data_IF_606723789734
#
_entry.id   IF_606723789734
#
_cell.length_a   1.000
_cell.length_b   1.000
_cell.length_c   1.000
_cell.angle_alpha   90.00
_cell.angle_beta   90.00
_cell.angle_gamma   90.00
#
_symmetry.space_group_name_H-M   'P 1'
#
loop_
_entity.id
_entity.type
_entity.pdbx_description
1 polymer ?
#
# COMPACT_ATOMS: atom_id res chain seq x y z
N UNK A 1 -21.13 21.33 36.73
CA UNK A 1 -20.97 21.55 35.10
C UNK A 1 -19.83 21.96 34.67
N UNK A 2 -18.53 22.26 35.58
CA UNK A 2 -17.28 22.11 35.19
C UNK A 2 -16.62 20.89 35.09
N UNK A 3 -17.19 20.15 35.12
CA UNK A 3 -16.42 18.23 35.09
C UNK A 3 -17.09 17.91 33.73
N UNK A 4 -18.17 18.10 32.98
CA UNK A 4 -19.03 17.72 32.00
C UNK A 4 -17.81 19.06 30.98
N UNK A 5 -17.70 19.66 30.97
CA UNK A 5 -16.59 20.64 30.45
C UNK A 5 -15.25 20.55 30.41
N UNK A 6 -14.70 19.88 31.10
CA UNK A 6 -13.52 18.94 30.95
C UNK A 6 -13.22 17.77 30.16
N UNK A 7 -14.64 17.07 30.56
CA UNK A 7 -14.19 15.70 29.73
C UNK A 7 -15.09 16.11 27.87
N UNK A 8 -15.69 16.67 27.64
CA UNK A 8 -16.28 17.29 26.94
C UNK A 8 -14.63 18.10 26.03
N UNK A 9 -13.90 18.84 26.19
CA UNK A 9 -12.83 19.41 26.04
C UNK A 9 -11.78 17.94 25.75
N UNK A 10 -11.42 16.90 26.93
CA UNK A 10 -10.80 16.04 26.63
C UNK A 10 -11.60 14.91 25.82
N UNK A 11 -12.28 14.64 25.19
CA UNK A 11 -12.87 13.92 24.08
C UNK A 11 -13.22 14.81 22.90
N UNK A 12 -13.06 16.23 22.56
CA UNK A 12 -12.81 17.13 21.53
C UNK A 12 -11.33 17.07 21.34
N UNK A 13 -10.54 16.84 22.34
CA UNK A 13 -8.81 17.06 22.26
C UNK A 13 -8.29 15.57 21.97
N UNK A 14 -9.11 14.57 21.85
CA UNK A 14 -9.05 13.19 21.88
C UNK A 14 -9.71 12.56 20.25
N UNK A 15 -10.19 13.61 19.45
CA UNK A 15 -10.26 13.57 18.13
C UNK A 15 -9.45 12.88 17.24
N UNK A 16 -8.29 14.23 17.56
CA UNK A 16 -6.74 13.89 16.68
C UNK A 16 -6.31 12.53 16.62
N UNK A 17 -5.86 11.67 18.00
CA UNK A 17 -5.18 10.54 18.52
C UNK A 17 -5.83 9.42 17.60
N UNK A 18 -7.18 9.21 17.19
CA UNK A 18 -7.50 8.54 16.18
C UNK A 18 -6.95 8.28 14.81
N UNK A 19 -7.01 9.02 13.84
CA UNK A 19 -6.06 9.58 12.87
C UNK A 19 -5.13 9.17 12.76
N UNK A 20 -4.02 9.72 14.22
CA UNK A 20 -2.75 9.28 14.18
C UNK A 20 -2.42 7.58 14.54
N UNK A 21 -3.15 7.92 15.80
CA UNK A 21 -3.04 6.28 15.60
C UNK A 21 -3.04 5.31 14.61
N UNK A 22 -4.35 5.78 13.52
CA UNK A 22 -4.09 4.45 12.73
C UNK A 22 -2.58 4.61 11.73
N UNK A 23 -2.51 5.78 11.29
CA UNK A 23 -1.34 6.11 10.54
C UNK A 23 -0.48 5.43 11.38
N UNK A 24 0.01 5.07 12.69
CA UNK A 24 0.80 4.40 13.35
C UNK A 24 0.30 3.02 13.18
N UNK A 25 -0.87 2.41 13.14
CA UNK A 25 -0.86 1.13 12.41
C UNK A 25 -0.24 0.72 11.40
N UNK A 26 -0.66 1.50 10.38
CA UNK A 26 0.33 1.41 8.77
C UNK A 26 1.39 1.17 9.22
N UNK A 27 2.47 1.46 9.77
CA UNK A 27 3.38 1.67 10.10
C UNK A 27 3.85 0.46 10.99
N UNK A 28 2.98 -0.05 12.04
CA UNK A 28 3.51 -1.31 13.21
C UNK A 28 2.97 -2.61 12.09
N UNK A 29 2.18 -2.32 11.58
CA UNK A 29 1.70 -3.71 10.17
C UNK A 29 2.78 -4.85 10.19
N UNK A 30 3.63 -4.35 9.68
CA UNK A 30 4.86 -5.43 9.02
C UNK A 30 5.18 -6.28 10.37
N UNK A 31 5.07 -5.37 11.97
CA UNK A 31 5.64 -6.19 13.13
C UNK A 31 5.03 -7.47 13.13
N UNK A 32 3.44 -6.59 13.42
CA UNK A 32 2.45 -7.71 13.74
C UNK A 32 2.00 -8.77 12.76
N UNK A 33 2.52 -8.75 11.74
CA UNK A 33 1.95 -9.45 10.40
C UNK A 33 0.38 -9.42 10.04
N UNK A 34 0.50 -8.02 9.91
CA UNK A 34 -0.97 -7.43 9.67
C UNK A 34 -1.27 -7.41 8.27
N UNK A 35 -2.33 -7.47 7.62
CA UNK A 35 -2.50 -7.39 5.97
C UNK A 35 -2.71 -6.28 5.92
N UNK A 36 -2.10 -5.44 4.78
CA UNK A 36 -2.78 -3.93 4.29
C UNK A 36 -4.29 -3.61 4.29
N UNK A 37 -4.65 -4.63 3.66
CA UNK A 37 -6.49 -4.73 3.46
C UNK A 37 -6.77 -4.10 4.54
N UNK A 38 -6.88 -5.39 5.69
CA UNK A 38 -7.28 -5.45 6.89
C UNK A 38 -7.69 -3.54 7.41
N UNK A 39 -6.30 -2.58 7.68
CA UNK A 39 -6.24 -1.71 8.09
C UNK A 39 -6.20 -0.79 7.18
N UNK A 40 -6.38 -0.88 5.50
CA UNK A 40 -7.80 0.12 5.45
C UNK A 40 -9.27 -0.24 5.39
N UNK A 41 -9.54 -0.92 5.24
CA UNK A 41 -10.81 -1.35 5.59
C UNK A 41 -11.53 -0.87 7.09
N UNK A 42 -10.45 -0.96 7.57
CA UNK A 42 -10.70 -0.54 8.90
C UNK A 42 -10.90 1.14 8.92
N UNK A 43 -10.01 1.48 8.33
CA UNK A 43 -9.82 2.96 7.86
C UNK A 43 -11.36 3.84 7.19
N UNK A 44 -11.97 2.51 6.25
CA UNK A 44 -13.21 2.92 5.99
C UNK A 44 -14.20 2.95 6.87
N UNK A 45 -14.32 1.85 7.50
CA UNK A 45 -15.20 1.59 8.77
C UNK A 45 -15.24 2.70 10.17
N UNK A 46 -13.94 2.93 9.98
CA UNK A 46 -13.58 3.86 11.50
C UNK A 46 -13.60 5.77 10.73
N UNK A 47 -13.69 5.90 10.02
CA UNK A 47 -13.33 7.40 8.96
C UNK A 47 -14.21 7.52 7.93
N UNK A 48 -14.44 6.75 7.82
CA UNK A 48 -15.77 6.36 6.01
C UNK A 48 -14.78 6.81 5.19
N UNK A 49 -15.51 6.77 3.85
CA UNK A 49 -14.03 6.57 2.64
C UNK A 49 -13.33 7.62 2.42
N UNK A 50 -14.15 8.80 2.72
CA UNK A 50 -12.51 9.60 2.10
C UNK A 50 -11.55 9.93 2.98
N UNK A 51 -11.79 10.04 4.63
CA UNK A 51 -11.15 10.37 5.50
C UNK A 51 -10.23 9.16 5.20
N UNK A 52 -10.78 8.13 5.94
CA UNK A 52 -10.31 6.60 5.77
C UNK A 52 -9.19 6.52 4.92
N UNK A 53 -9.19 6.96 3.42
CA UNK A 53 -8.72 7.17 1.92
C UNK A 53 -7.41 7.70 2.02
N UNK A 54 -7.22 9.25 2.61
CA UNK A 54 -6.75 9.96 3.14
C UNK A 54 -5.70 9.83 3.75
N UNK A 55 -6.06 8.86 5.28
CA UNK A 55 -5.18 8.75 6.52
C UNK A 55 -4.95 7.39 5.91
N UNK A 56 -4.90 6.20 4.78
CA UNK A 56 -4.62 5.19 4.45
C UNK A 56 -3.10 5.71 3.21
N UNK A 57 -3.64 6.45 2.26
CA UNK A 57 -2.55 7.10 1.75
C UNK A 57 -1.06 7.53 2.40
N UNK A 58 -1.45 8.02 3.72
CA UNK A 58 -0.14 8.83 4.17
C UNK A 58 -0.05 7.66 4.80
N UNK A 59 -0.37 6.84 5.64
CA UNK A 59 0.07 5.49 5.86
C UNK A 59 1.15 5.09 5.49
N UNK A 60 0.31 4.73 4.13
CA UNK A 60 1.32 3.76 3.17
C UNK A 60 2.35 4.17 2.16
N UNK A 61 2.11 5.95 2.39
CA UNK A 61 3.02 6.87 1.83
C UNK A 61 4.82 6.36 3.13
N UNK A 62 4.29 6.88 3.84
CA UNK A 62 4.92 6.79 5.10
C UNK A 62 6.06 5.35 5.33
N UNK A 63 4.76 4.39 5.31
CA UNK A 63 5.19 3.61 4.80
C UNK A 63 6.66 2.43 4.52
N UNK A 64 6.21 3.43 2.85
CA UNK A 64 7.19 3.36 1.52
C UNK A 64 8.62 4.09 1.82
N UNK A 65 8.43 5.23 2.78
CA UNK A 65 9.57 5.82 3.05
C UNK A 65 10.62 4.94 4.06
N UNK A 66 9.89 4.56 5.03
CA UNK A 66 10.38 3.71 6.35
C UNK A 66 11.21 2.56 5.47
N UNK A 67 10.72 1.90 4.37
CA UNK A 67 10.81 0.63 3.74
C UNK A 67 12.05 1.01 3.25
N UNK A 68 12.11 2.18 2.26
CA UNK A 68 13.26 2.52 1.46
C UNK A 68 14.70 2.89 2.65
N UNK A 69 14.21 3.36 3.83
CA UNK A 69 14.96 3.59 4.94
C UNK A 69 15.98 2.63 5.49
N UNK A 70 15.18 1.42 6.23
CA UNK A 70 15.37 0.21 6.11
C UNK A 70 16.04 -0.77 4.80
N UNK A 71 15.66 -0.15 3.67
CA UNK A 71 16.25 -0.89 2.37
C UNK A 71 18.23 -0.47 2.44
N UNK A 72 17.94 1.12 2.73
CA UNK A 72 19.69 1.29 2.68
C UNK A 72 20.41 1.12 3.63
N UNK A 73 19.91 1.56 4.84
CA UNK A 73 20.66 1.29 6.09
C UNK A 73 20.70 0.03 6.71
N UNK A 74 19.97 -1.53 6.15
CA UNK A 74 20.39 -2.31 6.54
C UNK A 74 20.53 -3.43 5.74
N UNK A 75 21.90 -3.47 5.05
CA UNK A 75 22.27 -4.32 4.14
C UNK A 75 21.70 -5.96 4.33
N UNK A 76 21.94 -6.77 5.28
CA UNK A 76 21.20 -7.90 5.34
C UNK A 76 19.70 -7.94 5.51
N UNK A 77 19.06 -6.95 5.58
CA UNK A 77 17.64 -6.65 4.96
C UNK A 77 17.38 -6.83 3.34
N UNK A 78 18.67 -5.75 2.83
CA UNK A 78 18.49 -6.20 1.21
C UNK A 78 18.66 -7.24 0.64
N UNK A 79 19.68 -8.06 1.33
CA UNK A 79 20.37 -8.98 1.17
C UNK A 79 18.66 -10.17 0.76
N UNK A 80 18.11 -10.44 2.24
CA UNK A 80 16.83 -10.83 2.08
C UNK A 80 15.96 -10.84 1.49
N UNK A 81 15.67 -9.52 0.88
CA UNK A 81 14.45 -9.34 -0.31
C UNK A 81 14.94 -9.90 -1.85
N UNK A 82 16.33 -9.26 -1.60
CA UNK A 82 16.77 -9.69 -3.12
C UNK A 82 16.52 -11.41 -3.20
N UNK A 83 16.64 -12.06 -2.24
CA UNK A 83 16.71 -13.95 -2.25
C UNK A 83 15.44 -14.03 -2.75
N UNK A 84 14.30 -13.05 -1.64
CA UNK A 84 13.01 -13.17 -1.73
C UNK A 84 12.59 -12.99 -3.50
N UNK A 85 13.08 -11.82 -3.88
CA UNK A 85 13.02 -11.35 -5.35
C UNK A 85 12.90 -12.54 -6.20
N UNK A 86 13.99 -13.51 -6.00
CA UNK A 86 14.85 -14.64 -6.62
C UNK A 86 13.45 -15.63 -6.56
N UNK A 87 12.88 -15.87 -5.62
CA UNK A 87 11.95 -16.84 -5.36
C UNK A 87 10.58 -16.77 -5.79
N UNK A 88 10.05 -15.41 -5.76
CA UNK A 88 9.10 -14.93 -5.95
C UNK A 88 8.76 -14.91 -7.66
N UNK A 89 9.28 -14.30 -8.08
CA UNK A 89 9.34 -13.91 -9.68
C UNK A 89 11.04 -14.02 -10.19
N UNK A 90 11.42 -14.98 -10.49
CA UNK A 90 12.60 -15.84 -10.61
C UNK A 90 12.29 -14.69 -12.60
N UNK A 91 13.71 -13.92 -12.40
CA UNK A 91 13.98 -13.91 -14.45
C UNK A 91 12.96 -13.02 -14.25
N UNK A 92 12.21 -12.10 -14.18
CA UNK A 92 11.12 -11.34 -14.54
C UNK A 92 11.32 -9.75 -14.18
N UNK A 93 11.39 -9.16 -15.48
CA UNK A 93 11.80 -7.56 -15.18
C UNK A 93 10.27 -7.33 -15.21
N UNK A 94 9.91 -6.75 -14.38
CA UNK A 94 8.21 -5.50 -13.76
C UNK A 94 8.92 -4.27 -14.77
N UNK A 95 7.35 -4.02 -14.79
CA UNK A 95 7.55 -2.21 -15.32
C UNK A 95 6.63 -2.00 -14.18
N UNK A 96 7.35 -0.61 -13.66
CA UNK A 96 6.65 0.21 -12.77
C UNK A 96 5.03 0.08 -12.81
N UNK A 97 4.32 0.03 -13.71
CA UNK A 97 3.00 -0.27 -13.44
C UNK A 97 2.69 -1.88 -13.11
N UNK A 98 3.01 -2.50 -13.44
CA UNK A 98 3.11 -4.14 -12.80
C UNK A 98 3.07 -3.70 -11.81
N UNK A 99 3.97 -3.78 -10.89
CA UNK A 99 4.50 -3.29 -9.48
C UNK A 99 3.23 -2.12 -8.84
N UNK A 100 2.84 -1.10 -9.76
CA UNK A 100 1.07 -0.55 -8.86
C UNK A 100 0.35 -1.16 -8.92
N UNK A 101 0.43 -2.13 -9.72
CA UNK A 101 -1.24 -3.13 -9.84
C UNK A 101 -0.53 -4.57 -8.74
N UNK A 102 0.76 -4.49 -8.80
CA UNK A 102 0.73 -5.87 -7.32
C UNK A 102 0.85 -5.31 -5.96
N UNK A 103 0.82 -3.81 -5.74
CA UNK A 103 0.25 -3.37 -4.53
C UNK A 103 -0.96 -3.14 -4.19
N UNK A 104 -1.80 -3.61 -5.12
CA UNK A 104 -3.42 -3.67 -4.67
C UNK A 104 -3.53 -5.42 -4.68
N UNK A 105 -2.30 -6.30 -4.48
CA UNK A 105 -2.59 -7.55 -4.31
C UNK A 105 -2.50 -7.83 -2.95
N UNK A 106 -3.05 -8.40 -1.46
CA UNK A 106 -3.05 -8.79 -0.46
C UNK A 106 -2.31 -9.71 -0.11
N UNK A 107 -1.51 -10.68 -0.90
CA UNK A 107 -0.32 -11.61 -1.47
C UNK A 107 1.29 -11.14 -1.14
N UNK A 108 1.23 -9.85 -1.95
CA UNK A 108 2.82 -9.61 -1.85
C UNK A 108 3.23 -9.09 -1.34
N UNK A 109 4.30 -9.06 -0.61
CA UNK A 109 5.00 -8.20 0.71
C UNK A 109 5.38 -6.99 0.55
N UNK A 110 5.15 -5.82 1.06
CA UNK A 110 4.99 -4.34 0.78
C UNK A 110 6.34 -4.07 0.30
N UNK A 111 7.47 -4.56 1.68
CA UNK A 111 8.99 -3.96 1.45
C UNK A 111 9.17 -5.13 0.10
N UNK A 112 9.12 -5.76 -0.23
CA UNK A 112 9.58 -6.36 -1.55
C UNK A 112 9.22 -5.56 -2.66
N UNK A 113 8.03 -5.14 -3.00
CA UNK A 113 7.61 -4.14 -3.90
C UNK A 113 8.24 -2.62 -4.10
N UNK A 114 8.21 -2.27 -2.69
CA UNK A 114 9.20 -1.57 -2.03
C UNK A 114 10.33 -1.54 -2.59
N UNK A 115 11.13 -2.51 -2.60
CA UNK A 115 12.66 -2.82 -3.10
C UNK A 115 12.71 -2.85 -4.92
N UNK A 116 11.94 -3.73 -5.58
CA UNK A 116 11.77 -3.77 -6.85
C UNK A 116 11.63 -1.85 -7.22
N UNK A 117 10.95 -1.11 -6.47
CA UNK A 117 10.74 0.48 -7.12
C UNK A 117 12.02 0.68 -6.77
N UNK A 118 12.49 0.51 -5.83
CA UNK A 118 14.01 1.40 -5.60
C UNK A 118 15.13 1.28 -6.62
N UNK A 119 14.87 -0.17 -6.59
CA UNK A 119 16.30 -0.77 -7.98
C UNK A 119 15.28 0.04 -9.51
N UNK A 120 14.41 0.20 -9.74
CA UNK A 120 13.82 1.24 -10.89
C UNK A 120 13.84 2.60 -11.05
N UNK A 121 14.68 3.02 -10.48
CA UNK A 121 14.58 4.90 -9.85
C UNK A 121 16.10 4.96 -9.47
N UNK A 122 15.78 6.44 -9.91
CA UNK A 122 17.39 6.65 -9.93
C UNK A 122 18.12 7.11 -8.45
N UNK A 123 16.90 7.72 -7.84
CA UNK A 123 17.13 8.75 -6.96
C UNK A 123 15.94 8.77 -5.65
N UNK A 124 15.98 8.88 -4.86
CA UNK A 124 15.02 9.03 -3.19
C UNK A 124 13.24 9.44 -4.13
N UNK A 125 13.88 10.95 -4.43
CA UNK A 125 12.56 11.53 -4.86
C UNK A 125 11.72 10.62 -5.85
N UNK A 126 12.53 10.08 -7.08
CA UNK A 126 11.38 9.39 -8.06
C UNK A 126 10.99 8.23 -7.23
N UNK A 127 11.80 7.47 -6.15
CA UNK A 127 11.34 6.48 -5.45
C UNK A 127 10.26 6.86 -4.63
N UNK A 128 10.15 7.97 -4.13
CA UNK A 128 8.87 8.59 -3.41
C UNK A 128 7.73 8.90 -4.55
N UNK A 129 7.50 9.47 -5.61
CA UNK A 129 6.51 10.12 -6.17
C UNK A 129 5.71 8.74 -6.77
N UNK A 130 6.39 7.53 -7.65
CA UNK A 130 6.50 5.91 -7.90
C UNK A 130 5.34 5.65 -6.82
N UNK A 131 5.84 5.46 -5.74
CA UNK A 131 5.43 4.67 -4.34
C UNK A 131 4.52 5.62 -4.23
N UNK A 132 4.51 6.92 -4.23
CA UNK A 132 2.98 7.56 -3.78
C UNK A 132 1.50 7.20 -4.67
N UNK A 133 2.68 7.39 -5.74
CA UNK A 133 1.43 7.11 -7.33
C UNK A 133 0.67 5.51 -6.86
N UNK A 134 1.73 4.50 -6.53
CA UNK A 134 1.30 3.07 -6.67
C UNK A 134 0.64 3.05 -4.96
N UNK A 135 0.67 3.38 -4.00
CA UNK A 135 -0.46 3.27 -3.32
C UNK A 135 -1.71 3.82 -3.13
N UNK A 136 -1.91 5.13 -3.97
CA UNK A 136 -3.79 5.53 -3.96
C UNK A 136 -4.01 4.48 -4.58
N UNK A 137 -4.35 3.54 -5.43
CA UNK A 137 -5.13 2.31 -5.59
C UNK A 137 -5.42 1.50 -4.29
N UNK A 138 -4.57 0.82 -3.98
CA UNK A 138 -4.69 0.03 -2.47
C UNK A 138 -5.28 0.90 -1.43
N UNK A 139 -5.15 2.28 -1.33
CA UNK A 139 -5.58 3.06 -0.39
C UNK A 139 -6.82 3.44 -0.34
N UNK A 140 -7.66 3.72 -1.80
CA UNK A 140 -8.87 3.94 -2.25
C UNK A 140 -9.68 2.57 -2.05
N UNK A 141 -9.10 1.80 -3.23
CA UNK A 141 -10.05 0.29 -3.65
C UNK A 141 -10.33 -0.40 -2.29
N UNK A 142 -9.03 -0.25 -1.51
CA UNK A 142 -9.93 -1.10 0.28
C UNK A 142 -10.32 -0.46 1.30
N UNK A 143 -10.27 1.00 1.30
CA UNK A 143 -11.17 2.17 1.95
C UNK A 143 -12.34 1.62 1.53
N UNK A 144 -12.83 1.76 0.21
CA UNK A 144 -14.16 1.73 -0.27
C UNK A 144 -14.59 0.60 -0.09
N UNK A 145 -14.04 -0.86 0.87
CA UNK A 145 -14.39 -1.76 0.77
C UNK A 145 -14.98 -1.62 2.58
N UNK A 146 -14.62 -1.10 3.21
CA UNK A 146 -14.65 -0.66 4.26
C UNK A 146 -16.33 -0.40 4.78
N UNK A 147 -17.00 0.42 3.82
CA UNK A 147 -18.31 0.54 4.27
C UNK A 147 -19.24 -0.59 3.34
N UNK A 148 -18.55 -1.22 1.93
CA UNK A 148 -19.36 -2.36 1.28
C UNK A 148 -19.21 -3.60 1.98
N UNK A 149 -18.64 -3.99 3.09
CA UNK A 149 -17.90 -5.47 3.19
C UNK A 149 -18.62 -5.67 3.61
N UNK A 150 -20.10 -5.67 3.91
CA UNK A 150 -21.08 -6.45 4.53
C UNK A 150 -22.01 -6.96 3.24
N UNK A 151 -22.04 -5.92 2.20
CA UNK A 151 -22.47 -6.37 0.81
C UNK A 151 -21.53 -7.01 -0.32
N UNK A 152 -20.60 -7.28 -0.04
CA UNK A 152 -19.30 -7.60 -0.87
C UNK A 152 -19.76 -9.32 -1.16
N UNK A 153 -20.28 -10.27 -2.05
CA UNK A 153 -20.76 -11.53 -2.32
C UNK A 153 -18.87 -11.41 -3.22
N UNK A 154 -18.64 -12.54 -2.57
CA UNK A 154 -17.75 -13.80 -3.00
C UNK A 154 -17.38 -13.19 -4.27
N UNK A 155 -17.98 -13.28 -5.61
CA UNK A 155 -18.08 -13.43 -6.90
C UNK A 155 -17.02 -11.91 -7.24
N UNK A 156 -17.55 -10.67 -6.74
CA UNK A 156 -16.91 -9.23 -6.53
C UNK A 156 -15.87 -9.63 -5.89
N UNK A 157 -15.48 -10.30 -5.18
CA UNK A 157 -13.79 -10.32 -5.10
C UNK A 157 -12.98 -11.16 -6.52
N UNK A 158 -14.02 -12.11 -6.79
CA UNK A 158 -12.96 -12.92 -7.89
C UNK A 158 -12.68 -12.06 -9.12
N UNK A 159 -13.75 -11.39 -9.55
CA UNK A 159 -14.24 -10.24 -10.33
C UNK A 159 -13.05 -9.20 -10.27
N UNK A 160 -12.67 -8.73 -9.21
CA UNK A 160 -11.91 -7.51 -8.75
C UNK A 160 -10.56 -8.58 -9.31
N UNK A 161 -9.79 -9.63 -8.73
CA UNK A 161 -8.79 -10.60 -9.09
C UNK A 161 -8.57 -10.66 -10.30
N UNK A 162 -9.41 -11.12 -11.39
CA UNK A 162 -9.58 -11.35 -12.41
C UNK A 162 -9.37 -10.19 -13.20
N UNK A 163 -9.95 -8.83 -12.97
CA UNK A 163 -9.56 -7.48 -13.83
C UNK A 163 -8.13 -6.93 -13.24
N UNK A 164 -8.10 -7.34 -11.90
CA UNK A 164 -6.44 -7.10 -12.25
C UNK A 164 -4.99 -8.14 -12.59
N UNK A 165 -5.41 -8.90 -12.57
CA UNK A 165 -4.32 -10.19 -13.55
C UNK A 165 -5.07 -9.94 -14.83
N UNK A 166 -5.94 -9.36 -15.57
CA UNK A 166 -6.20 -8.91 -16.99
C UNK A 166 -5.05 -7.15 -17.11
N UNK A 167 -5.32 -6.54 -15.97
CA UNK A 167 -4.64 -5.14 -16.12
C UNK A 167 -3.08 -5.37 -16.26
N UNK A 168 -2.73 -6.42 -15.22
CA UNK A 168 -1.15 -6.49 -15.04
C UNK A 168 -0.67 -7.53 -16.44
N UNK A 169 -1.16 -8.47 -17.06
CA UNK A 169 -0.75 -9.01 -17.70
C UNK A 169 -0.51 -8.05 -19.28
N UNK A 170 -1.82 -6.59 -19.75
CA UNK A 170 -2.21 -5.84 -20.27
C UNK A 170 -0.70 -4.77 -20.49
N UNK A 171 -0.37 -4.79 -18.82
CA UNK A 171 0.29 -3.27 -18.65
C UNK A 171 1.85 -4.23 -18.99
N UNK A 172 2.00 -5.50 -18.86
CA UNK A 172 3.43 -6.07 -19.13
C UNK A 172 3.59 -6.01 -20.58
N UNK A 173 2.76 -6.45 -21.21
CA UNK A 173 2.70 -6.30 -23.23
C UNK A 173 3.06 -5.41 -23.40
N UNK A 174 2.68 -4.37 -23.10
CA UNK A 174 2.52 -2.52 -23.69
C UNK A 174 4.14 -2.19 -23.09
N UNK A 175 4.76 -2.74 -22.19
CA UNK A 175 5.66 -2.41 -21.64
C UNK A 175 7.11 -3.21 -22.62
N UNK A 176 6.73 -4.45 -22.71
CA UNK A 176 7.48 -5.40 -23.57
C UNK A 176 7.38 -4.98 -25.49
N UNK A 177 6.64 -4.30 -25.87
CA UNK A 177 6.42 -3.71 -27.05
C UNK A 177 6.72 -2.37 -27.07
N UNK A 178 6.69 -1.79 -26.13
CA UNK A 178 7.94 -0.45 -25.79
C UNK A 178 9.23 -0.75 -26.48
N UNK A 179 9.73 -1.71 -25.52
CA UNK A 179 11.14 -1.69 -25.36
C UNK A 179 12.06 -2.18 -26.87
N UNK A 180 11.33 -2.86 -27.18
CA UNK A 180 11.67 -3.73 -28.87
C UNK A 180 11.03 -2.69 -30.02
N UNK A 181 10.42 -1.58 -29.85
CA UNK A 181 10.16 -0.41 -30.60
C UNK A 181 11.49 0.51 -30.42
N UNK A 182 12.59 0.79 -29.57
CA UNK A 182 13.27 1.31 -29.34
C UNK A 182 14.61 1.06 -29.81
N UNK A 183 14.89 -0.91 -30.01
CA UNK A 183 15.77 -1.52 -30.22
C UNK A 183 16.09 -1.34 -32.07
#
# INVERSE_FOLDING_TARGET
>A
MDELREWQIFIEQTGWLGPVLFVLLHLIRPLVFLPVILVCVAGGLLFGFVEGAILSFIGLTLMSFVSYVLINKFPAFKNKLSQLKEKVLPNRHLSVGQIMVLRIMPFVHFHLLSFYLMEMTENRKEYMIYSMLGVIAPAVIYTAFGGAIHELPWYGTAVLFLVLLVVYKVIGKLSDDKMESLE
#
